data_IF_712266894040
#
_entry.id   IF_712266894040
#
_cell.length_a   1.000
_cell.length_b   1.000
_cell.length_c   1.000
_cell.angle_alpha   90.00
_cell.angle_beta   90.00
_cell.angle_gamma   90.00
#
_symmetry.space_group_name_H-M   'P 1'
#
loop_
_entity.id
_entity.type
_entity.pdbx_description
1 polymer ?
#
# COMPACT_ATOMS: atom_id res chain seq x y z
N UNK A 1 4.65 0.78 25.53
CA UNK A 1 4.09 0.20 24.34
C UNK A 1 3.25 1.43 23.88
N UNK A 2 4.22 1.63 22.21
CA UNK A 2 3.44 2.85 21.70
C UNK A 2 1.66 2.27 21.14
N UNK A 3 0.72 3.50 21.37
CA UNK A 3 -0.48 3.12 21.64
C UNK A 3 -0.82 3.07 19.80
N UNK A 4 -0.08 3.92 18.92
CA UNK A 4 0.10 3.60 17.57
C UNK A 4 0.12 1.75 17.10
N UNK A 5 0.82 0.89 17.65
CA UNK A 5 0.82 -0.55 17.54
C UNK A 5 -0.56 -1.07 18.06
N UNK A 6 -1.00 -0.19 19.06
CA UNK A 6 -2.64 -1.19 19.70
C UNK A 6 -3.12 -1.09 18.67
N UNK A 7 -3.07 0.06 17.90
CA UNK A 7 -4.56 0.30 16.86
C UNK A 7 -4.52 -0.84 15.27
N UNK A 8 -2.89 -0.72 14.77
CA UNK A 8 -2.48 -1.81 13.84
C UNK A 8 -2.62 -3.13 14.34
N UNK A 9 -2.77 -3.94 15.22
CA UNK A 9 -3.01 -5.35 15.85
C UNK A 9 -3.95 -5.99 15.40
N UNK A 10 -5.32 -5.13 16.04
CA UNK A 10 -6.85 -5.31 15.60
C UNK A 10 -6.41 -5.60 13.88
N UNK A 11 -6.62 -4.82 13.37
CA UNK A 11 -6.04 -5.32 11.45
C UNK A 11 -5.32 -6.11 11.25
N UNK A 12 -4.00 -6.64 11.88
CA UNK A 12 -3.67 -7.92 11.42
C UNK A 12 -4.14 -8.86 11.93
N UNK A 13 -4.56 -9.29 13.18
CA UNK A 13 -6.20 -10.34 13.88
C UNK A 13 -6.93 -10.46 12.96
N UNK A 14 -7.82 -9.58 12.43
CA UNK A 14 -8.90 -9.55 11.78
C UNK A 14 -8.55 -9.73 10.80
N UNK A 15 -7.63 -10.00 9.99
CA UNK A 15 -7.49 -10.66 8.45
C UNK A 15 -7.90 -11.56 8.13
N UNK A 16 -8.91 -11.94 7.89
CA UNK A 16 -9.80 -12.49 7.07
C UNK A 16 -9.11 -14.09 6.09
N UNK A 17 -8.48 -14.91 6.07
CA UNK A 17 -7.80 -15.36 5.00
C UNK A 17 -8.98 -15.61 3.59
N UNK A 18 -8.51 -15.06 2.72
CA UNK A 18 -10.59 -15.42 1.56
C UNK A 18 -9.44 -16.04 0.64
N UNK A 19 -9.80 -17.65 0.67
CA UNK A 19 -9.58 -18.28 0.03
C UNK A 19 -10.33 -18.00 -0.97
N UNK A 20 -9.99 -17.75 -2.24
CA UNK A 20 -10.10 -18.09 -3.68
C UNK A 20 -9.85 -19.23 -4.40
N UNK A 21 -10.98 -20.30 -4.48
CA UNK A 21 -11.10 -21.33 -5.25
C UNK A 21 -9.91 -20.88 -6.68
N UNK A 22 -9.25 -22.14 -7.22
CA UNK A 22 -9.05 -21.53 -8.38
C UNK A 22 -10.03 -21.52 -9.48
N UNK A 23 -10.38 -20.99 -10.53
CA UNK A 23 -11.03 -20.73 -11.83
C UNK A 23 -11.94 -19.76 -11.39
N UNK A 24 -12.62 -20.06 -10.35
CA UNK A 24 -14.02 -19.04 -10.27
C UNK A 24 -13.51 -17.68 -9.80
N UNK A 25 -13.08 -17.54 -9.60
CA UNK A 25 -13.21 -15.83 -8.59
C UNK A 25 -12.34 -15.04 -9.73
N UNK A 26 -11.62 -15.79 -10.45
CA UNK A 26 -10.58 -15.43 -11.79
C UNK A 26 -10.56 -15.05 -12.98
N UNK A 27 -12.32 -15.41 -13.35
CA UNK A 27 -12.86 -15.39 -14.39
C UNK A 27 -13.78 -14.67 -14.47
N UNK A 28 -14.12 -13.88 -13.49
CA UNK A 28 -14.76 -12.98 -13.15
C UNK A 28 -14.58 -11.76 -13.80
N UNK A 29 -15.44 -10.73 -15.21
CA UNK A 29 -14.76 -9.82 -15.57
C UNK A 29 -14.32 -8.34 -15.14
N UNK A 30 -14.54 -8.54 -13.71
CA UNK A 30 -14.15 -7.71 -12.77
C UNK A 30 -12.86 -7.84 -12.21
N UNK A 31 -12.61 -9.37 -12.34
CA UNK A 31 -11.28 -10.03 -11.74
C UNK A 31 -9.80 -8.83 -11.73
N UNK A 32 -9.91 -8.26 -13.11
CA UNK A 32 -9.16 -7.22 -13.51
C UNK A 32 -8.54 -6.27 -12.77
N UNK A 33 -9.53 -5.50 -12.41
CA UNK A 33 -10.28 -4.22 -11.31
C UNK A 33 -9.93 -4.80 -9.98
N UNK A 34 -10.38 -5.65 -9.77
CA UNK A 34 -10.12 -5.70 -8.28
C UNK A 34 -8.59 -6.28 -7.64
N UNK A 35 -7.66 -6.60 -8.61
CA UNK A 35 -6.39 -6.65 -8.20
C UNK A 35 -5.67 -5.75 -8.42
N UNK A 36 -5.94 -4.80 -9.68
CA UNK A 36 -5.59 -3.11 -9.75
C UNK A 36 -6.06 -2.89 -8.48
N UNK A 37 -7.00 -2.48 -7.68
CA UNK A 37 -7.12 -2.04 -6.75
C UNK A 37 -6.45 -2.36 -5.16
N UNK A 38 -6.25 -3.58 -5.44
CA UNK A 38 -5.40 -4.14 -4.60
C UNK A 38 -4.04 -3.74 -4.75
N UNK A 39 -3.12 -3.57 -5.88
CA UNK A 39 -2.08 -3.14 -6.03
C UNK A 39 -1.94 -1.52 -6.05
N UNK A 40 -2.73 -0.79 -6.44
CA UNK A 40 -2.79 0.40 -6.42
C UNK A 40 -2.47 1.49 -5.00
N UNK A 41 -2.79 0.78 -4.00
CA UNK A 41 -2.42 1.31 -2.74
C UNK A 41 -0.83 1.52 -2.26
N UNK A 42 -0.04 0.60 -2.84
CA UNK A 42 1.41 -0.27 -2.97
C UNK A 42 2.21 0.51 -4.26
N UNK A 43 1.40 0.90 -4.96
CA UNK A 43 1.86 1.69 -6.65
C UNK A 43 2.06 3.17 -6.04
N UNK A 44 0.81 3.42 -5.14
CA UNK A 44 0.96 4.83 -4.85
C UNK A 44 1.32 5.35 -3.67
N UNK A 45 1.95 4.44 -2.39
CA UNK A 45 2.83 4.84 -1.86
C UNK A 45 4.03 4.90 -1.87
N UNK A 46 4.80 3.91 -3.18
CA UNK A 46 6.11 4.12 -4.14
C UNK A 46 6.33 5.32 -4.35
N UNK A 47 5.05 5.70 -5.37
CA UNK A 47 5.38 7.02 -6.12
C UNK A 47 5.16 8.05 -5.03
N UNK A 48 4.57 8.36 -4.09
CA UNK A 48 4.78 9.32 -2.84
C UNK A 48 6.28 9.64 -2.53
N UNK A 49 6.50 7.89 -1.72
CA UNK A 49 7.85 7.96 -1.15
C UNK A 49 9.25 8.61 -1.75
N UNK A 50 9.25 8.18 -3.44
CA UNK A 50 10.18 8.83 -4.29
C UNK A 50 10.02 10.24 -4.47
N UNK A 51 8.93 10.66 -4.44
CA UNK A 51 8.63 11.82 -4.41
C UNK A 51 9.10 12.96 -3.38
N UNK A 52 8.73 12.31 -2.15
CA UNK A 52 9.39 13.12 -0.87
C UNK A 52 10.90 12.76 -0.89
N UNK A 53 11.25 11.98 -1.50
CA UNK A 53 12.72 11.50 -1.29
C UNK A 53 13.40 12.74 -1.81
N UNK A 54 13.20 13.76 -3.48
CA UNK A 54 13.16 14.49 -4.46
C UNK A 54 13.14 15.46 -3.93
N UNK A 55 12.54 15.51 -2.99
CA UNK A 55 11.98 17.15 -2.55
C UNK A 55 12.38 17.54 -1.55
N UNK A 56 12.90 16.42 -0.86
CA UNK A 56 13.83 16.42 0.55
C UNK A 56 15.59 16.96 0.10
N UNK A 57 15.69 15.69 -0.87
CA UNK A 57 16.99 16.51 -1.36
C UNK A 57 17.39 17.73 -2.53
N UNK A 58 16.37 17.81 -3.24
CA UNK A 58 16.61 19.48 -3.33
C UNK A 58 16.14 20.64 -2.29
N UNK A 59 15.72 20.60 -1.39
CA UNK A 59 15.63 21.26 -0.33
C UNK A 59 17.24 21.25 0.61
N UNK A 60 17.79 20.06 0.89
CA UNK A 60 18.69 19.86 1.89
C UNK A 60 19.73 20.31 1.02
N UNK A 61 19.99 20.64 -0.42
CA UNK A 61 21.10 20.96 -1.55
C UNK A 61 20.70 22.50 -2.04
N UNK A 62 19.65 23.28 -1.74
CA UNK A 62 18.86 24.31 -1.98
C UNK A 62 19.05 25.73 -0.81
N UNK A 63 19.27 25.08 0.67
CA UNK A 63 19.67 25.10 1.70
C UNK A 63 20.91 25.69 2.29
N UNK A 64 21.64 24.47 2.42
CA UNK A 64 23.61 24.53 2.17
C UNK A 64 24.18 25.62 1.31
N UNK A 65 24.17 26.07 0.59
CA UNK A 65 24.67 27.01 -0.45
C UNK A 65 23.95 28.36 0.17
#
# INVERSE_FOLDING_TARGET
>A
MDSRLLFLLPLFVYSSTAFSHEGHDHSHWLSGFIHLLWIAPFAIGAIIIVLIINYMDIKNTSGGQ
#
